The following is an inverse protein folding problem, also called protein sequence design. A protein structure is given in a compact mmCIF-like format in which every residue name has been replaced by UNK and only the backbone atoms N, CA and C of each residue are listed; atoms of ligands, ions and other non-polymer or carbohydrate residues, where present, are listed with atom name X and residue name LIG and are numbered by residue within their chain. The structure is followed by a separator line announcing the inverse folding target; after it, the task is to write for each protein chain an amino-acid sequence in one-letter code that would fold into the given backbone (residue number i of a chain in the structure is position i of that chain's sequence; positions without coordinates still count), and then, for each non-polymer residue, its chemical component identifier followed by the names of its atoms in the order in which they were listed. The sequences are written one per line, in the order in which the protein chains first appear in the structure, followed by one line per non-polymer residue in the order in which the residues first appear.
data_IF_954688781453
#
_entry.id   IF_954688781453
#
_cell.length_a   1.000
_cell.length_b   1.000
_cell.length_c   1.000
_cell.angle_alpha   90.00
_cell.angle_beta   90.00
_cell.angle_gamma   90.00
#
_symmetry.space_group_name_H-M   'P 1'
#
loop_
_entity.id
_entity.type
_entity.pdbx_description
1 polymer ?
#
# COMPACT_ATOMS: atom_id res chain seq x y z
N UNK A 1 -27.07 14.19 -23.23
CA UNK A 1 -26.18 12.96 -23.58
C UNK A 1 -24.81 13.18 -22.99
N UNK A 2 -24.07 14.52 -23.17
CA UNK A 2 -23.06 14.92 -22.33
C UNK A 2 -22.90 14.88 -20.74
N UNK A 3 -24.04 15.08 -19.90
CA UNK A 3 -24.03 15.15 -18.66
C UNK A 3 -24.06 13.65 -18.01
N UNK A 4 -24.64 13.06 -18.78
CA UNK A 4 -24.92 11.64 -18.36
C UNK A 4 -23.60 10.66 -18.32
N UNK A 5 -23.15 10.72 -19.70
CA UNK A 5 -21.23 10.53 -19.92
C UNK A 5 -20.63 11.27 -18.75
N UNK A 6 -20.75 12.29 -18.13
CA UNK A 6 -19.89 12.82 -17.48
C UNK A 6 -19.96 12.57 -15.77
N UNK A 7 -21.53 12.15 -15.61
CA UNK A 7 -21.83 11.60 -14.44
C UNK A 7 -21.29 9.88 -14.38
N UNK A 8 -21.72 9.11 -15.71
CA UNK A 8 -21.03 8.11 -15.11
C UNK A 8 -19.29 7.89 -15.02
N UNK A 9 -18.65 8.23 -15.79
CA UNK A 9 -17.44 8.50 -15.63
C UNK A 9 -16.57 8.71 -14.23
N UNK A 10 -17.81 10.40 -13.60
CA UNK A 10 -17.35 10.47 -12.17
C UNK A 10 -17.64 9.13 -11.28
N UNK A 11 -18.73 8.61 -11.66
CA UNK A 11 -19.18 6.91 -10.72
C UNK A 11 -18.40 6.02 -11.25
N UNK A 12 -17.59 5.69 -12.50
CA UNK A 12 -16.22 4.84 -12.30
C UNK A 12 -14.91 5.29 -11.83
N UNK A 13 -14.75 6.66 -11.91
CA UNK A 13 -13.77 6.84 -10.76
C UNK A 13 -13.92 6.96 -9.34
N UNK A 14 -15.12 6.89 -8.70
CA UNK A 14 -15.51 6.76 -7.47
C UNK A 14 -15.26 5.42 -7.13
N UNK A 15 -15.86 4.45 -8.09
CA UNK A 15 -15.97 3.39 -7.75
C UNK A 15 -14.15 2.61 -7.46
N UNK A 16 -13.63 3.03 -8.43
CA UNK A 16 -11.95 2.91 -8.95
C UNK A 16 -11.54 3.40 -7.64
N UNK A 17 -11.64 4.42 -7.32
CA UNK A 17 -11.27 4.92 -6.05
C UNK A 17 -11.53 4.38 -5.01
N UNK A 18 -12.61 3.80 -4.66
CA UNK A 18 -13.43 3.31 -3.25
C UNK A 18 -12.68 1.94 -3.31
N UNK A 19 -12.36 1.29 -4.61
CA UNK A 19 -12.04 -0.06 -4.47
C UNK A 19 -10.17 -0.33 -4.57
N UNK A 20 -9.62 1.06 -4.53
CA UNK A 20 -8.18 1.18 -4.67
C UNK A 20 -7.53 1.80 -3.19
N UNK A 21 -8.84 2.08 -2.29
CA UNK A 21 -8.56 2.35 -1.05
C UNK A 21 -7.95 1.19 -0.55
N UNK A 22 -6.69 1.37 0.51
CA UNK A 22 -6.22 0.74 1.36
C UNK A 22 -7.52 0.14 2.53
N UNK A 23 -8.05 -0.76 2.25
CA UNK A 23 -8.74 -1.38 3.47
C UNK A 23 -7.74 -1.25 4.61
N UNK A 24 -6.83 -0.93 5.03
CA UNK A 24 -5.55 -1.28 5.71
C UNK A 24 -5.69 -0.53 6.92
N UNK A 25 -6.41 0.54 7.70
CA UNK A 25 -6.42 0.87 8.78
C UNK A 25 -7.21 -0.41 9.40
N UNK A 26 -8.49 -0.69 8.85
CA UNK A 26 -9.43 -2.02 9.77
C UNK A 26 -8.81 -3.31 9.71
N UNK A 27 -8.34 -3.93 8.55
CA UNK A 27 -7.60 -5.01 8.64
C UNK A 27 -6.54 -5.27 9.59
N UNK A 28 -5.52 -4.11 9.26
CA UNK A 28 -4.35 -4.45 9.62
C UNK A 28 -4.17 -4.34 11.34
N UNK A 29 -5.15 -3.42 11.69
CA UNK A 29 -5.56 -2.84 13.30
C UNK A 29 -6.16 -4.21 14.02
N UNK A 30 -7.09 -5.08 13.25
CA UNK A 30 -7.51 -6.64 13.56
C UNK A 30 -7.40 -7.71 13.89
N UNK A 31 -6.36 -7.52 12.21
CA UNK A 31 -4.94 -8.65 12.30
C UNK A 31 -3.95 -8.09 13.20
N UNK A 32 -3.48 -7.23 13.63
CA UNK A 32 -2.45 -7.30 14.33
C UNK A 32 -2.37 -7.72 15.61
N UNK A 33 -3.57 -7.70 16.86
CA UNK A 33 -3.48 -8.46 17.68
C UNK A 33 -3.34 -10.18 17.76
N UNK A 34 -4.12 -10.29 16.44
CA UNK A 34 -3.66 -12.09 16.02
C UNK A 34 -2.32 -12.46 15.45
N UNK A 35 -2.20 -11.71 14.90
CA UNK A 35 -0.48 -11.81 13.98
C UNK A 35 0.61 -11.20 15.43
N UNK A 36 0.05 -10.83 16.47
CA UNK A 36 1.29 -10.48 17.16
C UNK A 36 0.74 -11.62 18.38
N UNK A 37 -0.01 -12.77 18.57
CA UNK A 37 -0.48 -13.37 19.18
C UNK A 37 0.44 -14.83 18.56
N UNK A 38 0.25 -14.76 17.16
CA UNK A 38 0.56 -15.75 16.31
C UNK A 38 2.38 -16.33 16.53
N UNK A 39 2.84 -14.35 16.52
CA UNK A 39 4.36 -14.39 16.49
C UNK A 39 5.02 -14.86 18.24
N UNK A 40 4.15 -14.36 19.38
CA UNK A 40 4.23 -14.68 20.52
C UNK A 40 4.65 -16.19 21.14
N UNK A 41 3.97 -17.01 19.95
CA UNK A 41 4.11 -18.65 20.29
C UNK A 41 4.83 -19.25 19.16
N UNK A 42 5.67 -18.47 17.77
CA UNK A 42 6.21 -19.31 17.15
C UNK A 42 7.78 -19.25 17.67
N UNK A 43 7.97 -20.22 17.83
CA UNK A 43 9.64 -20.21 17.81
C UNK A 43 10.94 -20.05 17.16
N UNK A 44 11.88 -19.09 17.90
CA UNK A 44 12.71 -17.94 17.48
C UNK A 44 13.01 -18.25 15.80
N UNK A 45 13.40 -19.69 15.63
CA UNK A 45 13.91 -19.85 13.84
C UNK A 45 12.75 -19.43 13.40
N UNK A 46 11.19 -19.57 13.64
CA UNK A 46 10.29 -19.28 12.62
C UNK A 46 10.01 -17.83 12.60
N UNK A 47 10.26 -16.84 13.82
CA UNK A 47 9.93 -15.73 14.13
C UNK A 47 10.87 -15.34 12.66
N UNK A 48 12.48 -15.68 13.00
CA UNK A 48 13.53 -15.29 11.41
C UNK A 48 12.70 -15.47 10.26
N UNK A 49 12.68 -16.56 10.53
CA UNK A 49 12.23 -17.56 8.28
C UNK A 49 10.81 -16.66 8.34
N UNK A 50 9.86 -16.10 9.36
CA UNK A 50 9.18 -15.62 8.78
C UNK A 50 9.01 -13.69 8.50
N UNK A 51 9.83 -13.55 9.01
CA UNK A 51 10.80 -12.13 8.58
C UNK A 51 11.63 -11.72 7.71
N UNK A 52 12.32 -12.73 7.15
CA UNK A 52 13.01 -13.02 5.81
C UNK A 52 11.92 -13.17 4.58
N UNK A 53 11.05 -14.15 4.80
CA UNK A 53 9.67 -14.17 4.12
C UNK A 53 8.54 -13.18 3.57
N UNK A 54 8.71 -12.04 4.82
CA UNK A 54 7.70 -11.30 5.03
C UNK A 54 7.19 -9.96 3.55
N UNK A 55 6.57 -10.75 2.79
CA UNK A 55 6.14 -10.05 1.43
C UNK A 55 5.10 -8.98 1.59
N UNK A 56 5.71 -7.51 1.69
CA UNK A 56 4.88 -6.58 1.72
C UNK A 56 4.15 -6.05 0.20
N UNK A 57 3.03 -6.08 0.46
CA UNK A 57 2.15 -5.63 -0.74
C UNK A 57 2.79 -4.72 -1.71
N UNK A 58 3.66 -4.53 -2.91
CA UNK A 58 4.36 -3.89 -4.16
C UNK A 58 3.06 -3.12 -4.66
N UNK A 59 1.94 -2.08 -4.80
CA UNK A 59 0.92 -2.05 -5.53
C UNK A 59 1.91 -0.74 -6.02
N UNK A 60 2.54 0.38 -5.00
CA UNK A 60 2.55 1.67 -5.66
C UNK A 60 3.59 1.64 -6.56
N UNK A 61 4.43 1.22 -6.53
CA UNK A 61 5.63 1.46 -7.52
C UNK A 61 5.19 0.47 -8.96
N UNK A 62 5.15 -0.79 -8.64
CA UNK A 62 4.52 -1.74 -9.61
C UNK A 62 3.26 -1.40 -10.23
N UNK A 63 2.53 -0.70 -10.04
CA UNK A 63 0.98 -0.70 -10.73
C UNK A 63 1.34 0.90 -11.85
N UNK A 64 1.54 1.83 -10.55
CA UNK A 64 2.14 3.22 -11.16
C UNK A 64 2.90 3.16 -11.94
N UNK A 65 4.08 2.67 -12.00
CA UNK A 65 5.20 2.29 -13.51
C UNK A 65 4.86 3.07 -14.44
N UNK A 66 3.63 2.06 -15.23
CA UNK A 66 3.72 2.76 -16.61
C UNK A 66 3.04 4.15 -16.71
N UNK A 67 2.30 4.12 -15.74
CA UNK A 67 1.63 6.10 -15.84
C UNK A 67 3.44 6.99 -15.57
N UNK A 68 4.52 6.74 -15.10
CA UNK A 68 5.88 7.37 -14.51
C UNK A 68 5.74 8.22 -13.34
N UNK A 69 4.51 8.03 -12.71
CA UNK A 69 4.21 8.78 -11.15
C UNK A 69 4.38 7.91 -9.99
N UNK A 70 4.81 6.61 -10.36
CA UNK A 70 5.24 5.40 -8.84
C UNK A 70 6.46 6.25 -8.20
N UNK A 71 6.84 7.27 -8.07
CA UNK A 71 7.78 8.12 -6.99
C UNK A 71 6.77 9.06 -6.52
N UNK A 72 6.11 10.10 -7.20
CA UNK A 72 4.82 10.88 -6.83
C UNK A 72 4.14 10.04 -5.80
N UNK A 73 3.71 9.15 -6.07
CA UNK A 73 2.51 8.46 -5.47
C UNK A 73 3.27 7.61 -3.83
N UNK A 74 4.61 7.12 -4.26
CA UNK A 74 5.18 6.84 -2.74
C UNK A 74 6.05 7.76 -2.03
N UNK A 75 6.02 9.32 -2.60
CA UNK A 75 5.77 10.25 -1.86
C UNK A 75 4.95 10.52 -1.29
N UNK A 76 3.74 10.80 -1.86
CA UNK A 76 2.61 11.26 -1.21
C UNK A 76 1.98 10.18 0.25
N UNK A 77 2.04 9.13 -0.17
CA UNK A 77 1.99 7.64 0.59
C UNK A 77 3.16 8.05 2.29
N UNK A 78 4.75 8.20 1.63
CA UNK A 78 5.31 8.79 3.10
C UNK A 78 5.00 9.81 4.18
N UNK A 79 4.35 10.40 2.97
CA UNK A 79 4.21 12.01 3.45
C UNK A 79 3.26 11.72 4.26
N UNK A 80 1.94 11.38 3.99
CA UNK A 80 0.72 10.61 4.87
C UNK A 80 1.27 9.71 6.32
N UNK A 81 2.19 8.83 6.17
CA UNK A 81 2.64 8.59 7.45
C UNK A 81 3.97 9.47 8.08
N UNK A 82 3.89 10.71 8.12
CA UNK A 82 4.66 11.42 8.79
C UNK A 82 6.19 11.61 8.34
N UNK A 83 6.69 11.19 7.28
CA UNK A 83 8.36 11.49 6.58
C UNK A 83 7.98 12.60 5.50
N UNK A 84 9.45 12.46 5.05
CA UNK A 84 9.34 14.14 4.44
C UNK A 84 9.33 13.97 2.99
N UNK A 85 8.96 12.37 2.67
CA UNK A 85 8.90 11.47 1.40
C UNK A 85 9.03 10.63 1.40
N UNK A 86 8.94 9.90 -0.03
CA UNK A 86 9.54 8.65 -0.73
C UNK A 86 9.74 8.61 -2.02
N UNK A 87 10.58 7.76 -2.47
CA UNK A 87 10.81 6.70 -3.90
C UNK A 87 10.66 5.32 -4.44
N UNK A 88 10.80 5.00 -5.35
CA UNK A 88 10.63 3.90 -6.06
C UNK A 88 12.25 3.91 -6.53
N UNK A 89 12.79 2.74 -5.51
CA UNK A 89 13.70 1.79 -6.09
C UNK A 89 14.31 0.92 -7.39
N UNK A 90 14.95 0.45 -7.31
CA UNK A 90 15.19 -0.18 -8.36
C UNK A 90 14.86 -1.55 -9.16
N UNK A 91 14.09 -1.94 -7.33
CA UNK A 91 13.55 -3.31 -7.69
C UNK A 91 11.85 -2.97 -7.09
N UNK A 92 11.30 -1.99 -7.70
CA UNK A 92 10.31 -1.03 -7.26
C UNK A 92 9.69 -1.41 -6.36
N UNK A 93 10.24 -1.10 -4.42
CA UNK A 93 9.74 -0.74 -3.60
C UNK A 93 9.98 0.77 -3.45
N UNK A 94 8.62 1.16 -2.69
CA UNK A 94 8.96 1.90 -2.18
C UNK A 94 9.27 2.47 -0.82
N UNK A 95 10.65 3.37 -0.63
CA UNK A 95 11.69 3.65 0.59
C UNK A 95 11.41 5.05 0.85
N UNK A 96 10.57 4.73 2.00
CA UNK A 96 10.86 6.52 2.47
C UNK A 96 11.34 7.20 2.89
N UNK A 97 11.82 8.70 3.04
CA UNK A 97 12.64 9.04 3.75
C UNK A 97 12.75 9.78 4.72
N UNK A 98 13.34 9.81 5.98
CA UNK A 98 12.68 10.09 7.41
C UNK A 98 12.92 12.11 7.36
#
# INVERSE_FOLDING_TARGET
MKSITVICFLALCTVAITSAYPQEPVLADEARPFANSLFDELPEETYQAAVENFRLKRATCDLLSGFGVGDSACAAHCIARGNRGGYCNSKKVCVCRN
#
